data_IF_667563360780
#
_entry.id   IF_667563360780
#
_cell.length_a   1.000
_cell.length_b   1.000
_cell.length_c   1.000
_cell.angle_alpha   90.00
_cell.angle_beta   90.00
_cell.angle_gamma   90.00
#
_symmetry.space_group_name_H-M   'P 1'
#
loop_
_entity.id
_entity.type
_entity.pdbx_description
1 polymer ?
#
# COMPACT_ATOMS: atom_id res chain seq x y z
N UNK A 1 23.47 -3.23 65.46
CA UNK A 1 23.34 -2.79 64.50
C UNK A 1 22.61 -3.20 63.47
N UNK A 2 21.32 -2.77 62.57
CA UNK A 2 20.52 -2.77 61.66
C UNK A 2 21.39 -2.78 60.69
N UNK A 3 21.03 -3.31 59.75
CA UNK A 3 21.95 -3.27 58.55
C UNK A 3 20.37 -3.18 57.41
N UNK A 4 20.38 -1.99 56.87
CA UNK A 4 19.13 -1.28 56.17
C UNK A 4 19.88 -1.63 54.47
N UNK A 5 19.05 -2.70 53.85
CA UNK A 5 19.45 -2.93 52.38
C UNK A 5 18.75 -2.10 51.56
N UNK A 6 19.69 -0.80 51.06
CA UNK A 6 18.58 -0.57 50.03
C UNK A 6 18.56 -1.22 48.55
N UNK A 7 17.06 -1.53 48.51
CA UNK A 7 16.65 -2.05 47.18
C UNK A 7 17.27 -1.18 46.00
N UNK A 8 17.77 -1.82 45.06
CA UNK A 8 17.95 -0.57 44.00
C UNK A 8 17.04 -0.76 42.80
N UNK A 9 15.93 -0.49 42.97
CA UNK A 9 14.74 -0.32 41.54
C UNK A 9 15.78 -0.23 40.40
N UNK A 10 15.91 -1.27 39.28
CA UNK A 10 16.63 -1.21 37.79
C UNK A 10 15.26 -0.91 37.45
N UNK A 11 15.18 0.45 36.85
CA UNK A 11 14.41 0.98 35.38
C UNK A 11 14.96 0.32 34.09
N UNK A 12 14.23 -0.67 34.22
CA UNK A 12 14.11 -1.49 32.79
C UNK A 12 14.14 -0.08 31.35
N UNK A 13 15.14 -0.58 30.91
CA UNK A 13 15.62 0.56 29.37
C UNK A 13 14.27 0.38 28.71
N UNK A 14 13.76 1.58 27.97
CA UNK A 14 12.50 1.83 27.28
C UNK A 14 13.46 1.22 26.05
N UNK A 15 13.09 0.28 25.28
CA UNK A 15 13.49 0.23 23.91
C UNK A 15 12.91 1.07 22.93
N UNK A 16 14.21 2.05 22.63
CA UNK A 16 13.60 3.35 21.44
C UNK A 16 12.87 2.83 20.35
N UNK A 17 11.61 3.36 19.94
CA UNK A 17 11.07 2.69 18.85
C UNK A 17 12.02 2.86 17.67
N UNK A 18 12.70 1.51 17.13
CA UNK A 18 13.17 1.31 16.29
C UNK A 18 12.60 1.56 15.23
N UNK A 19 11.46 2.11 15.13
CA UNK A 19 10.12 2.68 13.56
C UNK A 19 9.33 3.54 14.20
N UNK A 20 9.14 4.71 13.52
CA UNK A 20 8.20 5.96 14.10
C UNK A 20 7.45 5.88 12.68
N UNK A 21 5.61 6.30 13.42
CA UNK A 21 4.73 6.77 12.10
C UNK A 21 4.84 8.21 12.42
N UNK A 22 5.09 8.88 11.56
CA UNK A 22 4.43 10.52 11.79
C UNK A 22 3.13 10.57 10.87
N UNK A 23 2.74 9.85 9.87
CA UNK A 23 1.52 9.62 9.83
C UNK A 23 1.20 8.45 9.23
N UNK A 24 -0.22 8.23 8.88
CA UNK A 24 -0.99 9.02 9.82
C UNK A 24 -1.00 8.35 11.27
N UNK A 25 -1.62 9.49 12.00
CA UNK A 25 -1.79 9.39 13.52
C UNK A 25 -2.90 8.57 14.19
N UNK A 26 -2.77 7.57 15.22
CA UNK A 26 -3.96 7.17 15.56
C UNK A 26 -5.15 8.13 16.17
N UNK A 27 -6.31 7.52 15.96
CA UNK A 27 -7.81 8.30 17.09
C UNK A 27 -8.59 8.70 16.10
N UNK A 28 -9.05 10.00 16.25
CA UNK A 28 -10.45 10.05 15.92
C UNK A 28 -9.92 11.28 14.61
N UNK A 29 -10.67 11.17 13.31
CA UNK A 29 -10.13 12.10 12.50
C UNK A 29 -11.12 12.64 11.68
N UNK A 30 -11.24 13.94 10.89
CA UNK A 30 -12.43 13.69 10.14
C UNK A 30 -11.43 14.95 8.63
N UNK A 31 -11.41 14.14 7.12
CA UNK A 31 -10.90 14.57 5.67
C UNK A 31 -11.73 15.63 5.47
N UNK A 32 -12.80 16.20 6.08
CA UNK A 32 -13.62 17.19 5.27
C UNK A 32 -12.78 18.05 5.04
N UNK A 33 -12.82 18.69 3.61
CA UNK A 33 -11.59 19.82 2.59
C UNK A 33 -10.23 19.27 2.64
N UNK A 34 -10.04 18.25 2.97
CA UNK A 34 -8.33 17.46 2.78
C UNK A 34 -8.65 17.62 1.14
N UNK A 35 -7.30 18.43 0.68
CA UNK A 35 -7.17 17.97 -0.66
C UNK A 35 -6.28 16.72 -0.90
N UNK A 36 -7.15 15.71 -0.72
CA UNK A 36 -6.43 14.61 -1.63
C UNK A 36 -6.29 14.28 -2.69
N UNK A 37 -5.09 13.81 -3.61
CA UNK A 37 -4.81 13.82 -4.83
C UNK A 37 -4.69 12.20 -5.44
N UNK A 38 -5.61 11.89 -5.40
CA UNK A 38 -5.36 9.95 -6.25
C UNK A 38 -4.69 9.91 -7.15
N UNK A 39 -4.64 10.69 -8.12
CA UNK A 39 -4.18 10.51 -9.17
C UNK A 39 -2.56 11.27 -9.70
N UNK A 40 -1.83 10.33 -9.23
CA UNK A 40 -0.06 11.28 -9.80
C UNK A 40 -0.32 11.72 -11.39
N UNK A 41 0.31 12.24 -11.68
CA UNK A 41 1.20 12.67 -12.84
C UNK A 41 2.36 12.12 -12.53
N UNK A 42 2.26 10.90 -13.72
CA UNK A 42 3.43 9.75 -14.01
C UNK A 42 4.48 10.19 -15.25
N UNK A 43 5.43 11.35 -14.84
CA UNK A 43 6.57 11.48 -16.22
C UNK A 43 7.20 10.40 -16.10
N UNK A 44 7.27 9.62 -17.35
CA UNK A 44 8.29 8.35 -17.59
C UNK A 44 9.49 8.96 -17.79
N UNK A 45 10.41 8.01 -17.25
CA UNK A 45 10.21 6.99 -16.64
C UNK A 45 10.57 7.59 -14.63
N UNK A 46 9.09 7.18 -14.51
CA UNK A 46 8.99 7.56 -12.93
C UNK A 46 9.92 6.60 -11.79
N UNK A 47 10.19 7.62 -11.27
CA UNK A 47 12.04 6.64 -10.58
C UNK A 47 11.92 6.78 -9.13
N UNK A 48 10.79 6.48 -8.39
CA UNK A 48 10.16 6.48 -6.84
C UNK A 48 9.18 6.79 -7.00
N UNK A 49 8.32 6.06 -5.80
CA UNK A 49 7.50 6.55 -4.51
C UNK A 49 7.51 8.38 -4.14
N UNK A 50 7.48 9.05 -5.32
CA UNK A 50 7.66 10.62 -4.37
C UNK A 50 6.32 11.04 -3.56
N UNK A 51 6.59 11.53 -2.57
CA UNK A 51 5.42 12.59 -1.98
C UNK A 51 4.87 13.63 -2.78
N UNK A 52 3.94 14.04 -3.59
CA UNK A 52 3.82 14.96 -4.14
C UNK A 52 3.60 15.89 -2.94
N UNK A 53 4.20 17.83 -3.90
CA UNK A 53 4.10 19.00 -2.79
C UNK A 53 2.80 19.06 -1.98
N UNK A 54 2.32 18.79 -1.26
CA UNK A 54 0.96 19.50 -0.66
C UNK A 54 -0.24 18.94 -0.42
N UNK A 55 0.18 17.55 -0.55
CA UNK A 55 -0.55 16.10 -0.41
C UNK A 55 -1.36 16.23 1.22
N UNK A 56 -2.28 15.99 1.33
CA UNK A 56 -2.56 16.11 2.42
C UNK A 56 -2.06 15.16 3.41
N UNK A 57 -2.05 15.48 4.76
CA UNK A 57 -1.59 14.26 6.00
C UNK A 57 -2.11 13.04 5.95
N UNK A 58 -3.84 13.18 5.85
CA UNK A 58 -4.59 12.21 5.73
C UNK A 58 -4.35 11.59 4.80
N UNK A 59 -3.74 11.55 3.42
CA UNK A 59 -3.79 10.90 2.56
C UNK A 59 -1.96 10.50 2.46
N UNK A 60 -1.74 10.38 3.42
CA UNK A 60 -0.01 10.19 3.54
C UNK A 60 0.47 8.81 4.87
N UNK A 61 1.55 7.82 4.32
CA UNK A 61 1.57 7.42 5.41
C UNK A 61 3.53 7.34 5.05
N UNK A 62 4.04 7.82 6.40
CA UNK A 62 5.50 8.53 6.66
C UNK A 62 5.76 8.24 7.78
N UNK A 63 7.36 7.82 8.10
CA UNK A 63 7.83 8.14 8.84
C UNK A 63 9.47 7.40 9.00
N UNK A 64 9.90 7.31 9.96
CA UNK A 64 11.66 6.48 10.01
C UNK A 64 11.80 5.37 10.47
N UNK A 65 12.30 4.39 10.26
CA UNK A 65 12.85 3.17 10.61
C UNK A 65 14.88 3.73 11.16
N UNK A 66 15.09 3.18 12.31
CA UNK A 66 15.98 3.79 13.08
C UNK A 66 17.22 2.35 12.67
N UNK A 67 18.52 2.52 11.80
CA UNK A 67 19.22 1.56 11.56
C UNK A 67 18.84 0.74 10.11
N UNK A 68 17.67 1.36 9.76
CA UNK A 68 17.34 0.76 8.09
C UNK A 68 18.63 -0.17 7.56
N UNK A 69 18.75 -1.38 6.83
CA UNK A 69 19.32 -1.96 6.40
C UNK A 69 19.18 -1.75 4.64
N UNK A 70 20.21 -1.44 4.05
CA UNK A 70 19.91 -0.95 2.58
C UNK A 70 19.50 -1.89 1.75
N UNK A 71 18.72 -2.10 0.44
CA UNK A 71 18.33 -3.11 -0.01
C UNK A 71 17.16 -4.12 0.57
N UNK A 72 17.04 -4.12 1.64
CA UNK A 72 16.03 -4.78 2.15
C UNK A 72 15.07 -4.22 2.37
N UNK A 73 13.65 -4.40 1.83
CA UNK A 73 12.54 -3.42 1.65
C UNK A 73 11.74 -3.86 3.06
N UNK A 74 11.82 -2.96 3.89
CA UNK A 74 10.21 -3.08 5.27
C UNK A 74 9.06 -3.33 4.44
N UNK A 75 8.08 -3.90 5.80
CA UNK A 75 6.64 -3.98 5.74
C UNK A 75 5.64 -2.77 5.96
N UNK A 76 4.87 -2.78 4.89
CA UNK A 76 3.80 -2.03 5.21
C UNK A 76 2.30 -2.49 5.08
N UNK A 77 1.48 -2.78 6.02
CA UNK A 77 0.52 -3.22 6.05
C UNK A 77 -0.78 -1.92 6.14
N UNK A 78 -1.43 -1.94 5.24
CA UNK A 78 -2.66 -1.28 5.36
C UNK A 78 -3.96 -1.86 5.63
N UNK A 79 -4.50 -1.61 6.25
CA UNK A 79 -6.21 -2.74 6.66
C UNK A 79 -5.74 -4.37 6.79
N UNK A 80 -4.53 -4.72 6.98
CA UNK A 80 -4.44 -6.43 7.04
C UNK A 80 -3.80 -6.16 5.59
N UNK A 81 -3.44 -5.82 4.28
CA UNK A 81 -2.68 -6.26 3.60
C UNK A 81 -1.63 -5.71 3.46
N UNK A 82 -0.65 -6.51 3.48
CA UNK A 82 1.09 -6.56 3.58
C UNK A 82 1.19 -5.94 2.52
N UNK A 83 2.32 -5.14 2.15
CA UNK A 83 3.19 -5.02 1.15
C UNK A 83 4.38 -4.69 0.88
N UNK A 84 5.81 -4.56 0.47
CA UNK A 84 6.22 -4.10 0.30
C UNK A 84 6.67 -2.42 0.51
N UNK A 85 7.87 -2.12 1.49
CA UNK A 85 8.17 -0.45 1.54
C UNK A 85 9.43 -0.46 1.77
N UNK A 86 9.74 0.87 0.47
CA UNK A 86 10.76 1.25 0.31
C UNK A 86 11.62 2.03 1.45
N UNK A 87 12.48 2.26 2.17
CA UNK A 87 13.07 2.52 3.33
C UNK A 87 14.32 3.65 2.46
N UNK A 88 14.75 5.36 2.71
CA UNK A 88 15.76 5.57 2.08
C UNK A 88 16.73 5.24 3.46
N UNK A 89 17.93 5.50 2.45
CA UNK A 89 19.51 5.46 3.18
C UNK A 89 19.51 6.44 4.69
N UNK A 90 18.62 7.39 5.07
CA UNK A 90 18.79 7.93 6.06
C UNK A 90 17.42 7.54 7.31
N UNK A 91 17.04 6.40 6.87
CA UNK A 91 15.65 5.92 7.08
C UNK A 91 14.70 6.57 7.10
N UNK A 92 14.25 7.00 6.40
CA UNK A 92 13.03 7.74 6.43
C UNK A 92 11.97 6.54 5.08
N UNK A 93 10.78 7.04 5.27
CA UNK A 93 10.18 6.31 4.02
C UNK A 93 8.86 7.27 4.18
N UNK A 94 7.84 6.82 3.11
CA UNK A 94 6.81 8.18 2.59
C UNK A 94 6.35 7.70 1.58
N UNK A 95 4.70 7.17 1.55
CA UNK A 95 3.63 7.25 0.90
C UNK A 95 2.47 7.85 1.07
N UNK A 96 2.16 8.26 -0.33
CA UNK A 96 0.47 8.14 -0.54
C UNK A 96 -0.57 6.86 -0.47
N UNK A 97 -1.67 7.30 0.12
CA UNK A 97 -2.62 6.16 0.66
C UNK A 97 -3.43 7.00 0.80
N UNK A 98 -4.30 6.50 -0.10
CA UNK A 98 -6.21 6.92 0.02
C UNK A 98 -6.67 6.42 0.53
N UNK A 99 -6.78 6.54 1.93
CA UNK A 99 -7.83 5.81 3.09
C UNK A 99 -9.13 6.42 3.14
N UNK A 100 -10.00 5.20 3.01
CA UNK A 100 -11.33 5.11 3.27
C UNK A 100 -11.85 6.17 4.02
N UNK A 101 -13.43 6.22 4.51
CA UNK A 101 -13.90 6.51 5.24
C UNK A 101 -14.24 4.91 6.52
N UNK A 102 -14.16 5.65 7.74
CA UNK A 102 -14.61 4.22 9.07
C UNK A 102 -13.12 4.67 9.66
N UNK A 103 -13.07 2.60 9.81
CA UNK A 103 -11.75 2.30 10.49
C UNK A 103 -10.75 1.77 9.76
N UNK A 104 -9.72 2.30 10.11
CA UNK A 104 -8.17 1.98 9.40
C UNK A 104 -7.23 1.63 10.14
N UNK A 105 -6.77 0.52 9.70
CA UNK A 105 -5.15 0.50 10.38
C UNK A 105 -3.36 0.43 9.65
N UNK A 106 -2.88 1.06 9.92
CA UNK A 106 -1.36 0.83 9.32
C UNK A 106 -0.42 0.36 10.34
N UNK A 107 0.36 -0.25 9.68
CA UNK A 107 1.72 -1.13 10.46
C UNK A 107 3.09 -0.91 9.47
N UNK A 108 3.83 -0.59 10.31
CA UNK A 108 5.60 -0.74 9.81
C UNK A 108 6.19 -1.76 10.36
N UNK A 109 6.60 -2.68 9.38
CA UNK A 109 7.75 -3.62 10.24
C UNK A 109 9.24 -3.51 9.45
N UNK A 110 10.01 -3.44 10.51
CA UNK A 110 11.50 -3.51 9.82
C UNK A 110 11.88 -4.78 9.40
N UNK A 111 12.78 -5.20 8.62
CA UNK A 111 13.23 -6.14 7.38
C UNK A 111 13.24 -7.39 8.47
N UNK A 112 14.06 -7.25 9.36
CA UNK A 112 14.16 -8.42 10.37
C UNK A 112 13.06 -9.01 11.12
N UNK A 113 11.89 -8.39 11.30
CA UNK A 113 10.49 -8.43 12.04
C UNK A 113 10.53 -8.26 13.22
N UNK A 114 11.87 -7.40 14.06
CA UNK A 114 11.84 -7.41 15.29
C UNK A 114 11.38 -5.99 15.60
N UNK A 115 11.01 -4.92 14.66
CA UNK A 115 10.33 -3.61 14.86
C UNK A 115 9.60 -3.17 14.66
N UNK A 116 8.72 -2.41 14.91
CA UNK A 116 7.24 -2.57 14.49
C UNK A 116 6.75 -1.59 14.68
N UNK A 117 5.82 -0.61 13.88
CA UNK A 117 5.11 0.87 14.81
C UNK A 117 3.82 0.57 14.32
N UNK A 118 2.53 0.75 15.01
CA UNK A 118 1.37 0.76 14.12
C UNK A 118 0.66 1.83 14.45
N UNK A 119 -0.66 2.44 13.73
CA UNK A 119 -1.50 3.38 14.11
C UNK A 119 -3.10 2.92 13.60
N UNK A 120 -4.09 3.24 14.33
CA UNK A 120 -4.96 2.81 14.25
C UNK A 120 -5.88 4.25 14.57
N UNK A 121 -6.93 4.24 12.97
CA UNK A 121 -7.64 5.64 13.56
C UNK A 121 -8.71 5.52 12.73
N UNK A 122 -9.97 6.57 12.88
CA UNK A 122 -10.99 6.00 12.46
C UNK A 122 -11.69 8.00 11.76
N UNK A 123 -11.78 7.45 10.11
CA UNK A 123 -12.21 8.88 9.97
C UNK A 123 -13.50 9.16 9.60
N UNK A 124 -13.94 9.70 10.36
CA UNK A 124 -15.59 10.13 10.50
C UNK A 124 -16.31 11.08 9.44
N UNK A 125 -15.34 11.07 8.58
CA UNK A 125 -16.06 12.06 7.21
C UNK A 125 -17.22 11.51 6.35
N UNK A 126 -18.37 11.40 6.72
CA UNK A 126 -19.25 10.86 5.46
C UNK A 126 -19.39 11.38 4.08
N UNK A 127 -18.88 12.31 4.00
CA UNK A 127 -18.80 12.84 2.55
C UNK A 127 -17.22 12.26 1.85
N UNK A 128 -16.66 11.42 2.34
CA UNK A 128 -15.59 10.69 1.62
C UNK A 128 -16.05 9.69 0.72
N UNK A 129 -16.05 9.66 -0.61
CA UNK A 129 -15.87 9.13 -1.74
C UNK A 129 -15.46 7.65 -1.05
N UNK A 130 -16.34 6.52 -0.60
CA UNK A 130 -15.63 5.09 -0.33
C UNK A 130 -15.86 4.01 -2.15
N UNK A 131 -14.58 3.69 -1.46
CA UNK A 131 -14.40 2.76 -2.53
C UNK A 131 -14.95 0.90 -2.21
N UNK A 132 -15.82 0.69 -3.08
CA UNK A 132 -16.57 -0.56 -3.25
C UNK A 132 -15.30 -1.61 -3.39
N UNK A 133 -15.16 -1.75 -4.64
CA UNK A 133 -13.77 -2.68 -5.49
C UNK A 133 -12.37 -2.11 -5.30
N UNK A 134 -11.79 -2.57 -4.73
CA UNK A 134 -10.32 -2.17 -4.70
C UNK A 134 -9.42 -3.57 -5.05
N UNK A 135 -8.17 -3.22 -6.26
CA UNK A 135 -7.38 -3.91 -6.37
C UNK A 135 -6.08 -3.51 -6.09
N UNK A 136 -5.44 -4.33 -5.54
CA UNK A 136 -3.92 -3.60 -4.53
C UNK A 136 -3.18 -4.42 -5.59
N UNK A 137 -1.95 -4.25 -6.07
CA UNK A 137 -0.98 -5.30 -6.53
C UNK A 137 0.41 -5.04 -6.22
N UNK A 138 1.13 -5.19 -5.61
CA UNK A 138 2.61 -5.33 -5.42
C UNK A 138 3.55 -5.96 -5.49
N UNK A 139 4.95 -5.83 -5.50
CA UNK A 139 5.70 -6.89 -5.67
C UNK A 139 7.32 -7.06 -4.75
N UNK A 140 7.81 -8.06 -4.80
CA UNK A 140 9.20 -8.25 -3.50
C UNK A 140 10.39 -7.94 -4.53
N UNK A 141 10.38 -7.49 -5.66
CA UNK A 141 11.89 -7.22 -6.50
C UNK A 141 12.15 -6.02 -6.85
N UNK A 142 13.38 -5.18 -6.37
CA UNK A 142 13.48 -3.74 -6.72
C UNK A 142 13.69 -3.88 -8.12
N UNK A 143 13.36 -2.50 -8.77
CA UNK A 143 13.64 -2.10 -10.15
C UNK A 143 13.08 -3.28 -11.02
N UNK A 144 11.59 -3.94 -10.99
CA UNK A 144 10.98 -4.87 -11.99
C UNK A 144 9.44 -3.25 -11.80
N UNK A 145 9.08 -3.90 -13.21
CA UNK A 145 8.06 -3.02 -13.60
C UNK A 145 7.00 -3.80 -13.83
N UNK A 146 6.06 -4.18 -13.19
CA UNK A 146 4.75 -4.69 -12.76
C UNK A 146 3.45 -3.70 -13.08
N UNK A 147 2.37 -4.07 -14.44
CA UNK A 147 1.36 -3.39 -14.40
C UNK A 147 0.09 -4.25 -13.92
N UNK A 148 -0.61 -3.88 -13.48
CA UNK A 148 -1.95 -3.54 -12.80
C UNK A 148 -3.18 -3.17 -14.14
N UNK A 149 -3.93 -4.93 -14.74
CA UNK A 149 -4.70 -5.17 -15.46
C UNK A 149 -6.07 -5.03 -15.07
N UNK A 150 -7.08 -4.43 -15.04
CA UNK A 150 -8.62 -4.92 -14.68
C UNK A 150 -9.30 -4.54 -15.82
N UNK A 151 -10.26 -5.77 -16.02
CA UNK A 151 -11.32 -5.49 -17.38
C UNK A 151 -12.89 -5.75 -16.06
N UNK A 152 -13.29 -4.60 -16.81
CA UNK A 152 -14.81 -4.32 -15.66
C UNK A 152 -15.73 -5.21 -16.69
N UNK A 153 -17.07 -5.71 -16.15
CA UNK A 153 -18.26 -6.57 -17.17
C UNK A 153 -19.06 -6.21 -18.50
N UNK A 154 -18.43 -4.71 -18.74
CA UNK A 154 -18.76 -3.91 -19.51
C UNK A 154 -17.90 -3.96 -20.35
N UNK A 155 -16.60 -4.47 -20.50
CA UNK A 155 -15.53 -4.60 -21.24
C UNK A 155 -14.56 -3.49 -21.56
N UNK A 156 -14.85 -2.68 -20.15
CA UNK A 156 -14.08 -1.08 -20.10
C UNK A 156 -12.82 -2.11 -19.43
N UNK A 157 -11.53 -1.80 -19.74
CA UNK A 157 -10.39 -2.02 -19.29
C UNK A 157 -9.27 -0.31 -18.64
N UNK A 158 -8.92 -0.62 -17.58
CA UNK A 158 -8.10 -0.10 -16.65
C UNK A 158 -6.83 -0.62 -16.42
N UNK A 159 -5.63 -0.22 -16.63
CA UNK A 159 -4.16 -0.25 -17.11
C UNK A 159 -3.52 1.25 -17.70
N UNK A 160 -2.23 0.89 -17.52
CA UNK A 160 -1.10 2.22 -17.74
C UNK A 160 -1.44 3.26 -18.35
N UNK A 161 -2.03 2.84 -19.94
CA UNK A 161 -2.58 3.59 -21.10
C UNK A 161 -3.71 4.16 -21.50
N UNK A 162 -4.78 3.47 -19.82
CA UNK A 162 -6.21 3.63 -19.63
C UNK A 162 -6.54 3.44 -18.45
N UNK A 163 -5.79 4.60 -17.40
CA UNK A 163 -6.34 4.82 -16.11
C UNK A 163 -7.58 4.82 -15.48
N UNK A 164 -8.47 5.77 -16.70
CA UNK A 164 -9.81 5.96 -15.32
C UNK A 164 -10.82 5.21 -16.93
N UNK A 165 -11.61 4.32 -16.59
CA UNK A 165 -12.84 3.53 -17.01
C UNK A 165 -13.80 4.90 -17.51
N UNK A 166 -14.93 4.66 -18.21
CA UNK A 166 -15.81 5.16 -18.15
C UNK A 166 -17.25 4.88 -17.39
N UNK A 167 -16.88 4.10 -16.87
CA UNK A 167 -17.41 2.98 -15.37
C UNK A 167 -17.59 4.39 -14.36
N UNK A 168 -16.26 4.51 -14.53
CA UNK A 168 -15.60 5.72 -12.76
C UNK A 168 -14.56 4.61 -12.01
N UNK A 169 -14.25 3.26 -12.35
CA UNK A 169 -13.30 2.74 -11.95
C UNK A 169 -11.81 3.29 -12.70
N UNK A 170 -11.05 3.41 -11.50
CA UNK A 170 -9.69 3.96 -12.52
C UNK A 170 -8.33 3.41 -11.18
N UNK A 171 -7.48 3.71 -12.03
CA UNK A 171 -5.93 2.91 -11.49
C UNK A 171 -5.48 4.67 -10.63
N UNK A 172 -5.37 4.96 -8.92
CA UNK A 172 -5.11 5.84 -8.85
C UNK A 172 -3.89 5.78 -8.31
N UNK A 173 -3.11 5.41 -7.95
CA UNK A 173 -1.63 4.79 -7.75
C UNK A 173 -0.94 3.81 -8.55
N UNK A 174 -0.24 4.53 -9.49
CA UNK A 174 0.59 4.25 -10.25
C UNK A 174 2.57 4.51 -10.06
N UNK A 175 3.05 2.89 -9.40
CA UNK A 175 4.55 3.67 -9.52
C UNK A 175 5.16 2.88 -9.99
N UNK A 176 5.71 3.21 -10.91
CA UNK A 176 6.22 2.34 -12.08
C UNK A 176 8.25 1.87 -11.73
N UNK A 177 8.41 2.35 -10.70
CA UNK A 177 9.69 1.99 -10.04
C UNK A 177 9.56 1.51 -8.39
N UNK A 178 10.17 0.48 -8.18
CA UNK A 178 10.19 0.51 -6.47
C UNK A 178 9.35 -1.38 -6.03
N UNK A 179 8.13 -1.48 -5.18
CA UNK A 179 7.35 -2.52 -5.03
C UNK A 179 5.94 -2.43 -4.87
N UNK A 180 5.81 -1.45 -6.32
CA UNK A 180 4.24 -0.70 -6.04
C UNK A 180 3.78 -0.81 -4.80
N UNK A 181 2.53 0.09 -4.37
CA UNK A 181 1.69 -0.73 -5.19
C UNK A 181 0.72 -0.13 -6.67
N UNK A 182 0.44 -0.15 -7.46
CA UNK A 182 -0.61 0.06 -7.90
C UNK A 182 -1.78 -0.03 -7.67
N UNK A 183 -3.05 0.48 -7.59
CA UNK A 183 -4.45 0.43 -6.76
C UNK A 183 -5.05 0.97 -7.87
N UNK A 184 -6.31 -0.08 -8.29
CA UNK A 184 -7.69 0.08 -8.95
C UNK A 184 -8.36 0.37 -8.18
N UNK A 185 -9.10 1.55 -7.92
CA UNK A 185 -10.19 1.44 -6.77
C UNK A 185 -11.92 1.84 -8.12
N UNK A 186 -13.00 1.19 -7.57
CA UNK A 186 -14.09 1.70 -8.13
C UNK A 186 -15.12 1.91 -6.84
N UNK A 187 -15.81 2.88 -6.82
CA UNK A 187 -17.16 3.85 -5.68
C UNK A 187 -18.25 3.19 -6.38
N UNK A 188 -18.52 2.40 -7.10
CA UNK A 188 -20.21 2.13 -7.56
C UNK A 188 -19.38 1.34 -8.98
N UNK A 189 -18.51 -0.52 -8.87
CA UNK A 189 -18.23 -0.91 -10.05
C UNK A 189 -19.41 -1.81 -10.06
N UNK A 190 -19.62 -1.66 -11.48
CA UNK A 190 -20.49 -2.16 -12.46
C UNK A 190 -20.95 -4.20 -12.14
N UNK A 191 -21.63 -4.39 -11.48
CA UNK A 191 -22.61 -6.18 -10.93
C UNK A 191 -21.88 -6.78 -12.52
N UNK A 192 -21.31 -7.70 -11.71
CA UNK A 192 -20.74 -8.99 -13.18
C UNK A 192 -19.20 -9.37 -12.79
N UNK A 193 -18.64 -9.82 -14.14
CA UNK A 193 -17.42 -10.73 -14.28
C UNK A 193 -16.34 -9.47 -14.08
N UNK A 194 -15.35 -9.77 -13.30
CA UNK A 194 -13.99 -8.97 -13.76
C UNK A 194 -12.90 -10.16 -13.82
N UNK A 195 -12.09 -9.64 -14.55
CA UNK A 195 -10.58 -10.15 -14.81
C UNK A 195 -9.78 -8.96 -14.22
N UNK A 196 -8.77 -9.79 -13.20
CA UNK A 196 -7.42 -8.91 -12.69
C UNK A 196 -6.88 -9.83 -13.92
N UNK A 197 -5.51 -9.05 -13.98
CA UNK A 197 -4.22 -9.61 -14.79
C UNK A 197 -3.31 -8.52 -14.14
N UNK A 198 -1.78 -9.03 -14.10
CA UNK A 198 -0.58 -8.25 -13.77
C UNK A 198 0.08 -8.80 -15.27
N UNK A 199 0.51 -7.56 -15.77
CA UNK A 199 2.05 -7.55 -16.86
C UNK A 199 3.12 -7.25 -16.63
N UNK A 200 4.25 -8.26 -16.72
CA UNK A 200 5.03 -8.06 -16.11
C UNK A 200 6.33 -7.44 -17.13
N UNK A 201 5.94 -5.87 -17.00
CA UNK A 201 6.69 -5.25 -18.14
C UNK A 201 8.02 -5.18 -18.20
N UNK A 202 9.03 -5.73 -17.51
CA UNK A 202 10.22 -5.88 -17.28
C UNK A 202 11.01 -5.49 -16.01
N UNK A 203 12.33 -6.27 -16.22
CA UNK A 203 13.02 -5.97 -15.01
C UNK A 203 14.40 -5.45 -15.01
N UNK A 204 14.87 -4.55 -14.31
CA UNK A 204 16.31 -4.17 -14.31
C UNK A 204 17.58 -5.25 -14.28
N UNK A 205 18.81 -5.01 -15.16
CA UNK A 205 19.75 -6.09 -15.08
C UNK A 205 19.99 -7.15 -14.15
N UNK A 206 19.27 -7.76 -13.14
CA UNK A 206 19.30 -8.62 -12.35
C UNK A 206 18.47 -9.90 -13.37
N UNK A 207 18.23 -10.38 -13.92
CA UNK A 207 17.27 -11.37 -14.54
C UNK A 207 17.32 -12.50 -13.57
N UNK A 208 18.01 -12.86 -12.26
CA UNK A 208 18.61 -14.25 -11.98
C UNK A 208 17.53 -14.20 -10.61
N UNK A 209 16.66 -13.12 -10.05
CA UNK A 209 15.60 -13.25 -8.96
C UNK A 209 14.29 -13.30 -9.53
N UNK A 210 13.56 -14.53 -8.86
CA UNK A 210 11.96 -14.28 -9.57
C UNK A 210 10.97 -13.63 -8.97
N UNK A 211 10.63 -12.27 -9.17
CA UNK A 211 9.73 -11.63 -8.99
C UNK A 211 8.57 -12.30 -8.26
N UNK A 212 7.87 -12.04 -7.35
CA UNK A 212 6.58 -12.57 -6.62
C UNK A 212 5.58 -10.99 -7.05
N UNK A 213 4.47 -11.32 -7.55
CA UNK A 213 3.25 -10.38 -7.05
C UNK A 213 2.71 -10.84 -6.15
N UNK A 214 2.02 -10.02 -5.61
CA UNK A 214 1.30 -9.78 -4.48
C UNK A 214 -0.37 -8.58 -5.00
N UNK A 215 -1.65 -9.71 -5.35
CA UNK A 215 -2.26 -8.70 -5.51
C UNK A 215 -3.92 -9.26 -4.67
N UNK A 216 -3.79 -8.27 -3.99
CA UNK A 216 -5.19 -8.13 -2.85
C UNK A 216 -6.39 -7.71 -3.58
N UNK A 217 -7.41 -8.46 -3.45
CA UNK A 217 -8.74 -8.33 -4.14
C UNK A 217 -9.89 -7.94 -2.81
N UNK A 218 -10.33 -6.50 -3.05
CA UNK A 218 -10.67 -5.97 -1.47
C UNK A 218 -11.85 -5.34 -1.96
N UNK A 219 -13.26 -5.94 -1.50
CA UNK A 219 -14.73 -5.29 -1.75
C UNK A 219 -15.74 -5.12 -0.35
N UNK A 220 -16.02 -3.77 -0.16
CA UNK A 220 -16.26 -3.21 1.08
C UNK A 220 -15.55 -3.09 1.91
N UNK A 221 -13.95 -2.52 1.66
CA UNK A 221 -13.45 -2.04 2.67
C UNK A 221 -13.56 -1.45 3.72
N UNK A 222 -13.30 -1.50 5.21
CA UNK A 222 -13.74 -0.94 5.86
C UNK A 222 -15.46 -1.25 6.45
N UNK A 223 -16.14 -2.24 5.96
CA UNK A 223 -17.61 -2.22 6.31
C UNK A 223 -17.56 -3.38 7.10
N UNK A 224 -18.49 -3.75 7.55
CA UNK A 224 -19.32 -5.40 8.22
C UNK A 224 -19.72 -6.42 6.97
N UNK A 225 -19.23 -5.83 5.33
CA UNK A 225 -19.19 -6.71 4.20
C UNK A 225 -18.16 -6.60 3.54
N UNK A 226 -17.01 -6.30 4.19
CA UNK A 226 -15.89 -6.15 3.58
C UNK A 226 -15.25 -8.13 3.82
N UNK A 227 -15.05 -8.09 1.97
CA UNK A 227 -13.94 -9.52 1.76
C UNK A 227 -13.17 -9.03 1.59
N UNK A 228 -11.91 -9.96 1.71
CA UNK A 228 -10.52 -9.55 0.76
C UNK A 228 -9.89 -10.81 0.75
N UNK A 229 -9.63 -11.23 -0.61
CA UNK A 229 -8.28 -12.39 -0.97
C UNK A 229 -7.07 -11.57 -1.51
N UNK A 230 -5.95 -12.46 -1.01
CA UNK A 230 -4.68 -12.14 -1.60
C UNK A 230 -3.80 -13.33 -2.15
N UNK A 231 -3.75 -12.81 -3.33
CA UNK A 231 -2.93 -14.04 -3.95
C UNK A 231 -1.65 -13.52 -4.26
N UNK A 232 -0.31 -14.75 -4.05
CA UNK A 232 0.72 -14.23 -4.72
C UNK A 232 1.10 -15.52 -5.81
N UNK A 233 1.52 -14.50 -7.00
CA UNK A 233 1.91 -14.93 -8.16
C UNK A 233 2.99 -14.97 -8.61
N UNK A 234 3.86 -16.15 -9.04
CA UNK A 234 5.25 -15.84 -9.57
C UNK A 234 5.36 -15.22 -11.30
N UNK A 235 6.11 -14.25 -11.32
CA UNK A 235 6.47 -13.22 -12.39
C UNK A 235 7.36 -14.41 -13.17
N UNK A 236 7.16 -14.94 -14.36
CA UNK A 236 8.39 -15.97 -14.98
C UNK A 236 9.20 -15.60 -16.21
N UNK A 237 8.41 -14.56 -17.20
CA UNK A 237 8.86 -13.76 -18.02
C UNK A 237 8.56 -12.23 -18.68
N UNK A 238 9.49 -11.50 -18.68
CA UNK A 238 9.43 -10.12 -19.19
C UNK A 238 8.31 -10.38 -20.03
N UNK A 239 7.51 -9.65 -20.47
CA UNK A 239 5.98 -9.39 -21.69
C UNK A 239 4.73 -10.42 -21.14
N UNK A 240 4.74 -11.51 -20.24
CA UNK A 240 4.14 -12.14 -19.68
C UNK A 240 2.88 -10.93 -18.92
N UNK A 241 1.65 -11.61 -19.36
CA UNK A 241 -0.08 -11.16 -18.92
C UNK A 241 -0.42 -12.27 -18.21
N UNK A 242 -0.40 -12.42 -16.49
CA UNK A 242 -0.90 -13.26 -15.81
C UNK A 242 -2.22 -13.08 -15.88
N UNK A 243 -3.12 -14.17 -15.38
CA UNK A 243 -4.24 -14.04 -15.57
C UNK A 243 -4.29 -14.19 -13.47
N UNK A 244 -4.71 -13.30 -12.73
CA UNK A 244 -4.59 -13.90 -11.50
C UNK A 244 -5.55 -13.90 -10.74
N UNK A 245 -7.00 -13.93 -11.15
CA UNK A 245 -8.18 -14.04 -11.05
C UNK A 245 -9.27 -13.42 -11.40
N UNK A 246 -10.04 -14.62 -12.20
CA UNK A 246 -11.65 -13.79 -12.03
C UNK A 246 -12.69 -14.18 -10.97
N UNK A 247 -13.48 -13.27 -11.17
CA UNK A 247 -14.49 -12.99 -10.00
C UNK A 247 -15.69 -12.49 -9.98
N UNK A 248 -17.22 -12.93 -9.50
CA UNK A 248 -17.86 -11.72 -10.03
C UNK A 248 -18.44 -11.08 -8.70
N UNK A 249 -18.57 -9.62 -9.40
CA UNK A 249 -18.85 -8.50 -8.20
C UNK A 249 -20.39 -8.42 -7.95
N UNK A 250 -21.34 -8.78 -7.11
CA UNK A 250 -22.65 -9.23 -6.56
C UNK A 250 -23.38 -7.96 -7.00
#
# INVERSE_FOLDING_TARGET
MKRYCLGLLALAPCAVAQVTLDAPLGGWRNSAGAREEYTQEVHYPASSVSMQQGQAATAQIRGRINGAVKGKPATLVVNGVPMPLEVQPDGSFGRPYGFGSGSNNVEVRTPDGKGRARAQFVDGYQGKTQARLRVVLSWDSPGTDLDLHVIAPDGEHAWYGNRVMKNGGAIDVDVTTGFGPEIFSSSSPPRGLYHVYVNYYGSGADTGVLTIAQVAVITNENTPREKRQVFQVPMRAAGELTLVKSFVYP
#
